data_IF_584142794244
#
_entry.id   IF_584142794244
#
_cell.length_a   1.000
_cell.length_b   1.000
_cell.length_c   1.000
_cell.angle_alpha   90.00
_cell.angle_beta   90.00
_cell.angle_gamma   90.00
#
_symmetry.space_group_name_H-M   'P 1'
#
loop_
_entity.id
_entity.type
_entity.pdbx_description
1 polymer ?
#
# COMPACT_ATOMS: atom_id res chain seq x y z
N UNK A 1 -12.69 -12.54 0.21
CA UNK A 1 -11.88 -12.85 1.28
C UNK A 1 -11.96 -13.59 2.13
N UNK A 2 -13.01 -13.54 3.34
CA UNK A 2 -13.50 -14.70 4.22
C UNK A 2 -13.84 -15.67 3.57
N UNK A 3 -15.50 -15.72 2.85
CA UNK A 3 -15.28 -16.65 2.29
C UNK A 3 -14.92 -17.23 1.11
N UNK A 4 -13.84 -16.65 0.54
CA UNK A 4 -12.78 -17.07 -0.04
C UNK A 4 -11.74 -18.07 0.94
N UNK A 5 -11.47 -18.16 1.77
CA UNK A 5 -10.83 -18.81 2.62
C UNK A 5 -11.58 -20.00 2.56
N UNK A 6 -12.90 -20.18 3.17
CA UNK A 6 -13.68 -21.38 3.22
C UNK A 6 -13.57 -22.07 2.08
N UNK A 7 -13.72 -21.42 0.97
CA UNK A 7 -13.94 -22.25 -0.48
C UNK A 7 -12.38 -22.46 -0.74
N UNK A 8 -11.74 -22.11 -0.29
CA UNK A 8 -9.78 -22.73 -0.26
C UNK A 8 -9.28 -23.92 0.86
N UNK A 9 -10.80 -23.94 1.72
CA UNK A 9 -10.74 -25.61 2.59
C UNK A 9 -11.06 -25.94 2.03
N UNK A 10 -12.50 -26.35 1.50
CA UNK A 10 -13.25 -27.27 0.72
C UNK A 10 -12.19 -27.86 -0.52
N UNK A 11 -12.01 -26.68 -1.87
CA UNK A 11 -11.12 -27.34 -2.80
C UNK A 11 -11.96 -28.00 -3.91
N UNK A 12 -13.32 -28.21 -3.81
CA UNK A 12 -14.12 -29.04 -4.64
C UNK A 12 -14.30 -28.25 -5.87
N UNK A 13 -14.70 -29.00 -7.02
CA UNK A 13 -15.29 -28.51 -8.41
C UNK A 13 -15.93 -26.69 -8.20
N UNK A 14 -17.05 -26.74 -7.82
CA UNK A 14 -17.90 -25.75 -7.38
C UNK A 14 -17.19 -24.75 -6.22
N UNK A 15 -15.86 -25.07 -5.58
CA UNK A 15 -15.51 -24.00 -4.43
C UNK A 15 -14.27 -23.27 -5.66
N UNK A 16 -13.95 -23.74 -6.83
CA UNK A 16 -12.72 -23.01 -7.71
C UNK A 16 -13.70 -22.58 -8.50
N UNK A 17 -15.09 -23.04 -8.69
CA UNK A 17 -15.64 -21.77 -9.85
C UNK A 17 -16.16 -20.29 -8.75
N UNK A 18 -16.91 -20.84 -7.65
CA UNK A 18 -16.69 -19.92 -6.87
C UNK A 18 -16.00 -18.45 -6.30
N UNK A 19 -14.52 -19.21 -6.06
CA UNK A 19 -13.15 -18.11 -6.20
C UNK A 19 -12.89 -17.64 -7.39
N UNK A 20 -13.51 -18.30 -8.97
CA UNK A 20 -13.48 -17.82 -9.93
C UNK A 20 -14.04 -16.76 -10.01
N UNK A 21 -15.31 -16.22 -9.83
CA UNK A 21 -15.89 -15.25 -9.49
C UNK A 21 -15.91 -14.15 -8.91
N UNK A 22 -14.99 -14.90 -7.39
CA UNK A 22 -14.65 -13.21 -6.38
C UNK A 22 -13.69 -12.97 -7.09
N UNK A 23 -12.87 -13.50 -7.93
CA UNK A 23 -11.42 -13.24 -8.07
C UNK A 23 -11.81 -11.87 -9.14
N UNK A 24 -12.78 -12.09 -10.41
CA UNK A 24 -13.55 -11.20 -11.22
C UNK A 24 -14.16 -9.97 -10.37
N UNK A 25 -14.81 -10.39 -9.32
CA UNK A 25 -15.59 -9.38 -8.61
C UNK A 25 -14.42 -8.39 -8.09
N UNK A 26 -13.68 -9.05 -7.15
CA UNK A 26 -12.24 -8.09 -6.58
C UNK A 26 -11.54 -7.33 -8.08
N UNK A 27 -11.03 -7.93 -9.41
CA UNK A 27 -10.80 -7.39 -10.02
C UNK A 27 -11.67 -5.93 -10.34
N UNK A 28 -13.14 -6.62 -10.57
CA UNK A 28 -13.56 -5.28 -11.20
C UNK A 28 -13.70 -3.79 -9.36
N UNK A 29 -13.48 -4.34 -8.51
CA UNK A 29 -13.60 -3.29 -7.30
C UNK A 29 -12.44 -2.38 -7.49
N UNK A 30 -11.53 -3.00 -7.57
CA UNK A 30 -9.51 -2.97 -7.62
C UNK A 30 -9.93 -1.86 -8.77
N UNK A 31 -10.35 -1.70 -10.08
CA UNK A 31 -10.45 -1.00 -11.09
C UNK A 31 -11.59 0.29 -11.18
N UNK A 32 -12.65 0.26 -10.04
CA UNK A 32 -13.37 1.53 -10.00
C UNK A 32 -12.67 2.06 -8.64
N UNK A 33 -11.64 1.91 -7.90
CA UNK A 33 -10.78 2.39 -6.77
C UNK A 33 -9.46 3.12 -7.89
N UNK A 34 -9.57 2.65 -9.01
CA UNK A 34 -8.12 3.38 -9.76
C UNK A 34 -9.11 4.47 -10.41
N UNK A 35 -10.65 4.38 -10.70
CA UNK A 35 -10.86 5.12 -11.91
C UNK A 35 -11.14 6.38 -10.45
N UNK A 36 -11.73 6.05 -9.08
CA UNK A 36 -11.52 6.99 -7.78
C UNK A 36 -10.54 7.86 -7.59
N UNK A 37 -9.57 7.18 -7.68
CA UNK A 37 -8.25 7.79 -7.65
C UNK A 37 -7.70 8.74 -8.96
N UNK A 38 -8.05 8.67 -9.61
CA UNK A 38 -8.09 9.31 -10.76
C UNK A 38 -8.47 10.72 -10.77
N UNK A 39 -9.92 10.85 -10.06
CA UNK A 39 -10.76 11.69 -10.30
C UNK A 39 -10.40 12.65 -8.95
N UNK A 40 -9.60 12.64 -8.44
CA UNK A 40 -8.49 13.69 -7.59
C UNK A 40 -7.97 14.99 -8.54
N UNK A 41 -7.76 14.56 -9.63
CA UNK A 41 -7.63 15.39 -10.43
C UNK A 41 -8.69 16.61 -11.10
N UNK A 42 -10.04 16.31 -11.04
CA UNK A 42 -10.83 16.87 -10.79
C UNK A 42 -11.39 18.04 -10.02
N UNK A 43 -11.17 18.05 -8.64
CA UNK A 43 -10.63 18.65 -7.26
C UNK A 43 -9.64 19.27 -6.60
N UNK A 44 -8.43 18.65 -7.20
CA UNK A 44 -7.48 18.76 -7.03
C UNK A 44 -6.39 19.55 -7.63
N UNK A 45 -5.97 20.99 -7.42
CA UNK A 45 -4.86 21.53 -7.88
C UNK A 45 -3.50 20.88 -7.82
N UNK A 46 -2.49 20.41 -7.94
CA UNK A 46 -0.98 19.64 -8.28
C UNK A 46 -0.51 20.78 -6.81
N UNK A 47 -0.44 22.49 -7.43
CA UNK A 47 0.39 23.65 -6.75
C UNK A 47 -0.17 23.81 -5.62
N UNK A 48 -1.58 23.93 -5.64
CA UNK A 48 -2.10 24.34 -4.31
C UNK A 48 -2.08 23.17 -3.17
N UNK A 49 -2.00 21.46 -3.62
CA UNK A 49 -1.20 20.72 -2.96
C UNK A 49 -0.34 20.66 -2.34
N UNK A 50 0.94 20.54 -3.53
CA UNK A 50 2.22 20.96 -3.00
C UNK A 50 2.55 21.61 -1.98
N UNK A 51 2.25 23.03 -2.18
CA UNK A 51 2.48 24.24 -1.81
C UNK A 51 2.43 24.29 -0.62
N UNK A 52 0.66 24.23 -0.62
CA UNK A 52 -0.52 24.85 0.47
C UNK A 52 -0.88 23.05 1.42
N UNK A 53 -1.21 22.30 1.20
CA UNK A 53 -1.62 21.34 1.63
C UNK A 53 -0.46 20.26 2.59
N UNK A 54 0.23 19.85 1.37
CA UNK A 54 0.87 19.12 1.91
C UNK A 54 2.09 19.21 2.75
N UNK A 55 2.98 20.58 2.95
CA UNK A 55 3.56 21.18 4.28
C UNK A 55 2.89 20.53 5.50
N UNK A 56 1.88 20.48 5.47
CA UNK A 56 0.74 20.36 7.02
C UNK A 56 1.02 19.00 7.27
N UNK A 57 1.24 17.82 6.47
CA UNK A 57 1.61 16.78 6.23
C UNK A 57 2.79 16.17 6.30
N UNK A 58 3.82 17.12 6.97
CA UNK A 58 5.27 16.75 6.95
C UNK A 58 5.07 16.50 8.54
N UNK A 59 5.53 14.52 8.65
CA UNK A 59 6.08 14.63 10.16
C UNK A 59 7.43 14.54 10.67
N UNK A 60 7.83 14.26 11.58
CA UNK A 60 9.06 14.18 12.23
C UNK A 60 10.13 13.69 11.57
N UNK A 61 10.31 12.57 10.85
CA UNK A 61 10.90 12.06 9.27
C UNK A 61 11.19 12.31 8.22
N UNK A 62 10.06 13.73 8.05
CA UNK A 62 10.39 14.44 6.70
C UNK A 62 11.21 15.22 6.25
N UNK A 63 11.70 15.74 6.97
CA UNK A 63 12.91 16.61 7.07
C UNK A 63 14.17 16.36 7.22
N UNK A 64 15.14 17.09 6.29
CA UNK A 64 16.60 16.91 6.80
C UNK A 64 17.13 17.07 8.02
N UNK A 65 16.15 18.36 8.62
CA UNK A 65 16.39 18.80 10.36
C UNK A 65 15.03 18.77 10.95
N UNK A 66 14.66 17.59 11.26
CA UNK A 66 13.54 16.61 11.80
C UNK A 66 13.80 17.98 13.43
N UNK A 67 12.15 18.75 13.35
CA UNK A 67 11.79 19.68 14.25
C UNK A 67 11.04 18.24 15.23
N UNK A 68 11.56 17.93 16.55
CA UNK A 68 11.00 16.90 17.24
C UNK A 68 10.10 17.25 17.71
N UNK A 69 9.06 17.13 17.69
CA UNK A 69 7.62 17.38 18.69
C UNK A 69 8.07 17.17 20.31
N UNK A 70 7.64 18.05 20.76
CA UNK A 70 7.98 17.74 22.39
C UNK A 70 6.58 17.97 23.06
N UNK A 71 6.48 17.18 23.79
CA UNK A 71 4.85 16.59 24.35
C UNK A 71 4.97 16.89 25.71
N UNK A 72 5.15 17.92 26.42
CA UNK A 72 4.93 19.03 27.54
C UNK A 72 4.21 18.49 28.17
N UNK A 73 4.46 18.20 29.43
CA UNK A 73 3.53 17.37 30.31
C UNK A 73 3.04 15.94 30.06
N UNK A 74 3.68 15.54 29.33
CA UNK A 74 3.66 13.99 29.43
C UNK A 74 4.38 13.04 30.56
N UNK A 75 5.15 14.08 31.31
CA UNK A 75 6.06 13.76 32.46
C UNK A 75 4.79 13.55 33.73
N UNK A 76 3.78 14.33 33.60
CA UNK A 76 2.66 14.02 34.63
C UNK A 76 1.75 12.84 34.31
N UNK A 77 2.00 11.63 33.21
CA UNK A 77 1.16 10.38 33.44
C UNK A 77 2.52 9.76 33.10
N UNK A 78 2.93 9.11 34.17
CA UNK A 78 3.27 8.21 34.28
C UNK A 78 3.18 6.79 33.19
N UNK A 79 1.62 6.79 32.85
CA UNK A 79 1.40 5.31 32.00
C UNK A 79 1.83 5.74 30.47
N UNK A 80 2.27 7.24 30.40
CA UNK A 80 2.63 7.22 29.04
C UNK A 80 3.51 7.30 28.53
N UNK A 81 3.82 6.96 26.94
CA UNK A 81 5.08 7.09 26.27
C UNK A 81 5.08 7.96 25.24
N UNK A 82 6.38 8.77 25.67
CA UNK A 82 6.50 9.62 23.65
C UNK A 82 6.29 8.65 23.38
N UNK A 83 5.57 8.63 21.78
CA UNK A 83 5.29 8.27 20.48
C UNK A 83 6.49 8.22 19.77
N UNK A 84 7.15 7.04 19.53
CA UNK A 84 8.38 7.10 18.17
C UNK A 84 7.88 7.39 16.89
N UNK A 85 6.65 7.05 16.46
CA UNK A 85 6.16 6.80 15.09
C UNK A 85 5.32 7.89 14.93
N UNK A 86 6.06 9.24 14.32
CA UNK A 86 5.84 10.35 14.32
C UNK A 86 5.91 10.37 12.86
N UNK A 87 5.60 9.73 11.45
CA UNK A 87 5.41 10.08 10.22
C UNK A 87 4.27 10.59 10.22
N UNK A 88 4.63 11.16 9.01
CA UNK A 88 3.60 12.05 8.13
C UNK A 88 2.48 11.05 7.65
N UNK A 89 0.99 11.33 7.46
CA UNK A 89 0.47 10.89 6.76
C UNK A 89 0.42 10.71 4.78
N UNK A 90 0.33 8.94 4.68
CA UNK A 90 0.59 8.38 4.19
C UNK A 90 -0.34 7.67 3.15
N UNK A 91 0.01 6.88 2.17
CA UNK A 91 -1.47 6.17 1.60
C UNK A 91 -1.01 4.77 1.71
N UNK A 92 0.28 4.25 2.41
CA UNK A 92 1.09 2.89 3.09
C UNK A 92 0.38 3.07 4.61
N UNK A 93 -0.43 3.56 5.22
CA UNK A 93 -1.33 3.64 6.39
C UNK A 93 -2.38 3.17 6.01
N UNK A 94 -3.32 3.33 4.76
CA UNK A 94 -4.80 2.85 4.34
C UNK A 94 -4.26 1.36 4.55
N UNK A 95 -5.29 0.29 5.48
CA UNK A 95 -5.28 -1.04 5.63
C UNK A 95 -5.66 -1.92 4.42
N UNK A 96 -6.84 -1.28 3.57
CA UNK A 96 -7.15 -1.74 2.04
C UNK A 96 -5.53 -2.16 1.14
N UNK A 97 -4.34 -1.30 1.15
CA UNK A 97 -3.72 -1.50 0.56
C UNK A 97 -2.95 -2.92 0.72
N UNK A 98 -2.75 -3.32 2.20
CA UNK A 98 -2.08 -4.51 2.66
C UNK A 98 -3.00 -5.77 2.96
N UNK A 99 -4.12 -5.46 3.22
CA UNK A 99 -5.30 -6.32 2.68
C UNK A 99 -5.70 -6.88 1.19
N UNK A 100 -5.10 -6.10 0.24
CA UNK A 100 -5.01 -6.70 -1.45
C UNK A 100 -3.97 -7.52 -1.34
N UNK A 101 -2.36 -6.98 -0.90
CA UNK A 101 -1.80 -7.67 -0.90
C UNK A 101 -1.52 -8.87 -0.53
N UNK A 102 -1.87 -8.48 1.11
CA UNK A 102 -2.11 -9.87 1.68
C UNK A 102 -2.37 -10.86 0.98
N UNK A 103 -4.11 -11.16 0.52
CA UNK A 103 -5.24 -11.88 -0.29
C UNK A 103 -4.39 -12.41 -1.53
N UNK A 104 -3.80 -11.50 -1.89
CA UNK A 104 -3.14 -11.89 -3.64
C UNK A 104 -1.89 -12.25 -3.28
N UNK A 105 -1.04 -12.24 -2.39
CA UNK A 105 0.36 -13.17 -2.16
C UNK A 105 1.53 -11.74 -2.85
N UNK A 106 1.08 -10.75 -2.69
CA UNK A 106 2.03 -9.97 -2.85
C UNK A 106 2.89 -9.78 -1.82
N UNK A 107 4.35 -10.18 -2.48
CA UNK A 107 5.42 -10.20 -1.21
C UNK A 107 6.34 -8.83 -1.42
N UNK A 108 6.39 -7.77 -0.35
CA UNK A 108 7.08 -6.70 -0.01
C UNK A 108 8.43 -7.07 0.84
N UNK A 109 9.66 -7.87 0.09
CA UNK A 109 10.49 -8.27 0.80
C UNK A 109 11.28 -7.79 1.57
N UNK A 110 11.33 -7.71 2.89
CA UNK A 110 12.68 -7.03 3.70
C UNK A 110 13.83 -6.70 2.76
N UNK A 111 14.53 -5.48 2.52
CA UNK A 111 15.82 -5.42 2.08
C UNK A 111 17.11 -5.88 3.14
N UNK A 112 16.19 -6.37 4.49
CA UNK A 112 17.18 -6.17 5.38
C UNK A 112 16.25 -7.07 6.26
N UNK A 113 17.06 -8.24 7.32
CA UNK A 113 16.30 -9.58 7.98
C UNK A 113 16.17 -8.16 9.34
N UNK A 114 16.93 -7.23 9.73
CA UNK A 114 16.83 -6.43 11.30
C UNK A 114 16.17 -5.17 11.17
N UNK A 115 15.60 -4.57 10.05
CA UNK A 115 15.04 -3.68 9.45
C UNK A 115 13.41 -3.57 9.35
N UNK A 116 12.43 -3.53 9.70
CA UNK A 116 10.73 -3.57 9.72
C UNK A 116 10.54 -3.19 8.07
N UNK A 117 9.78 -3.67 7.38
CA UNK A 117 9.62 -2.63 6.04
C UNK A 117 8.77 -1.57 6.10
N UNK A 118 8.85 -0.31 5.28
CA UNK A 118 7.91 0.66 5.14
C UNK A 118 6.51 0.05 5.43
N UNK A 119 6.48 -0.44 4.86
CA UNK A 119 5.04 -1.15 5.03
C UNK A 119 4.52 -2.18 6.43
N UNK A 120 5.37 -3.13 7.01
CA UNK A 120 5.42 -3.25 8.57
C UNK A 120 5.86 -1.89 9.33
N UNK A 121 5.79 -0.66 9.29
CA UNK A 121 6.17 0.23 9.83
C UNK A 121 4.44 1.18 10.16
N UNK A 122 4.18 1.19 8.56
CA UNK A 122 2.51 1.61 8.47
C UNK A 122 1.86 0.64 9.09
N UNK A 123 1.66 -0.29 9.46
CA UNK A 123 0.66 -0.82 10.28
C UNK A 123 0.61 -0.41 11.47
N UNK A 124 1.43 0.12 12.58
CA UNK A 124 1.46 0.83 13.42
C UNK A 124 0.67 1.56 13.41
N UNK A 125 0.68 2.77 12.24
CA UNK A 125 -0.93 3.51 12.42
C UNK A 125 -2.28 3.09 12.18
N UNK A 126 -2.45 1.95 11.59
CA UNK A 126 -3.98 1.39 11.50
C UNK A 126 -4.54 1.34 13.27
N UNK A 127 -5.84 1.45 13.07
CA UNK A 127 -6.73 1.13 14.21
C UNK A 127 -6.51 -0.93 14.08
N UNK A 128 -6.43 -1.01 15.64
CA UNK A 128 -6.18 -2.24 16.72
C UNK A 128 -7.14 -3.12 15.54
N UNK A 129 -8.32 -3.17 15.19
CA UNK A 129 -8.79 -4.29 14.59
C UNK A 129 -8.88 -4.13 13.07
N UNK A 130 -7.68 -3.14 12.26
CA UNK A 130 -7.71 -3.82 10.52
C UNK A 130 -6.12 -4.30 10.77
N UNK A 131 -5.51 -4.22 11.89
CA UNK A 131 -4.12 -4.80 12.19
C UNK A 131 -4.64 -6.19 12.75
N UNK A 132 -5.40 -6.92 13.44
CA UNK A 132 -5.48 -8.09 13.88
C UNK A 132 -6.59 -8.98 12.36
N UNK A 133 -7.49 -7.54 11.63
CA UNK A 133 -7.73 -8.48 10.31
C UNK A 133 -6.89 -8.66 9.27
N UNK A 134 -5.29 -7.91 9.17
CA UNK A 134 -4.38 -8.29 8.26
C UNK A 134 -3.85 -9.89 8.95
N UNK A 135 -3.70 -9.83 10.19
CA UNK A 135 -2.82 -10.93 10.48
C UNK A 135 -3.96 -12.10 10.62
N UNK A 136 -4.90 -11.92 10.86
CA UNK A 136 -5.93 -12.98 10.37
C UNK A 136 -5.58 -13.54 8.91
N UNK A 137 -5.63 -12.43 7.92
CA UNK A 137 -5.81 -12.94 6.67
C UNK A 137 -4.03 -13.55 6.09
N UNK A 138 -3.25 -13.04 6.70
CA UNK A 138 -1.88 -13.62 6.63
C UNK A 138 -1.61 -15.16 7.33
N UNK A 139 -2.08 -15.26 8.33
CA UNK A 139 -1.96 -16.84 9.19
C UNK A 139 -3.29 -17.50 8.51
N UNK A 140 -3.34 -17.42 7.07
CA UNK A 140 -4.30 -18.25 6.20
C UNK A 140 -3.57 -19.02 5.92
N UNK A 141 -3.59 -20.86 6.60
CA UNK A 141 -2.84 -21.83 6.50
C UNK A 141 -2.99 -22.66 4.48
N UNK A 142 -4.09 -22.00 4.03
CA UNK A 142 -3.70 -22.06 2.61
C UNK A 142 -4.37 -21.08 1.69
N UNK A 143 -2.75 -20.20 2.02
CA UNK A 143 -3.34 -18.60 0.91
C UNK A 143 -3.43 -19.17 -0.84
N UNK A 144 -4.40 -18.30 -1.17
CA UNK A 144 -5.11 -17.95 -2.25
C UNK A 144 -3.74 -18.38 -3.43
N UNK A 145 -2.80 -17.55 -3.46
CA UNK A 145 -1.96 -17.56 -4.63
C UNK A 145 -1.18 -19.10 -4.96
N UNK A 146 -0.88 -20.27 -3.72
CA UNK A 146 -0.56 -21.29 -3.29
C UNK A 146 -1.82 -22.12 -3.88
N UNK A 147 -3.24 -21.62 -3.55
CA UNK A 147 -4.04 -22.89 -3.97
C UNK A 147 -4.44 -22.55 -5.66
N UNK A 148 -3.98 -21.58 -6.23
CA UNK A 148 -4.39 -21.25 -7.47
C UNK A 148 -2.97 -22.25 -8.11
N UNK A 149 -2.11 -22.11 -7.52
CA UNK A 149 -1.12 -22.75 -8.28
C UNK A 149 -1.30 -24.46 -8.25
N UNK A 150 -1.53 -24.70 -7.11
CA UNK A 150 -1.81 -26.38 -7.27
C UNK A 150 -2.74 -26.60 -7.90
N UNK A 151 -3.98 -25.94 -7.66
CA UNK A 151 -5.22 -26.45 -8.69
C UNK A 151 -4.85 -26.85 -10.16
N UNK A 152 -4.04 -26.08 -10.74
CA UNK A 152 -3.90 -26.72 -12.12
C UNK A 152 -5.04 -26.44 -13.05
N UNK A 153 -5.56 -25.58 -12.87
CA UNK A 153 -7.04 -25.09 -13.39
C UNK A 153 -6.50 -23.39 -14.32
N UNK A 154 -6.94 -23.96 -15.41
CA UNK A 154 -6.35 -22.64 -16.52
C UNK A 154 -7.47 -21.24 -16.13
N UNK A 155 -8.71 -21.53 -15.78
CA UNK A 155 -9.33 -21.09 -16.03
C UNK A 155 -9.28 -19.90 -14.69
N UNK A 156 -9.05 -20.32 -13.31
CA UNK A 156 -8.63 -19.91 -11.99
C UNK A 156 -6.94 -19.16 -12.03
N UNK A 157 -6.24 -19.71 -12.76
CA UNK A 157 -5.29 -19.02 -13.02
C UNK A 157 -5.70 -17.96 -13.53
N UNK A 158 -6.12 -17.92 -14.75
CA UNK A 158 -6.93 -16.50 -15.68
C UNK A 158 -7.45 -15.28 -14.17
N UNK A 159 -7.96 -15.93 -13.71
CA UNK A 159 -9.14 -14.96 -13.07
C UNK A 159 -8.20 -14.58 -12.19
N UNK A 160 -6.99 -14.99 -11.36
CA UNK A 160 -6.01 -14.49 -10.59
C UNK A 160 -4.89 -13.76 -11.22
N UNK A 161 -4.59 -14.26 -11.98
CA UNK A 161 -3.83 -13.05 -12.72
C UNK A 161 -4.50 -11.85 -13.75
N UNK A 162 -5.34 -11.94 -13.86
CA UNK A 162 -6.46 -10.51 -13.62
C UNK A 162 -7.19 -9.93 -12.36
N UNK A 163 -7.05 -10.18 -11.49
CA UNK A 163 -7.04 -9.46 -9.92
C UNK A 163 -5.53 -8.78 -9.98
N UNK A 164 -4.52 -9.39 -9.98
CA UNK A 164 -3.07 -9.03 -9.84
C UNK A 164 -2.84 -7.85 -10.80
N UNK A 165 -3.54 -7.73 -12.43
CA UNK A 165 -3.30 -7.34 -13.14
C UNK A 165 -4.20 -5.56 -12.64
N UNK A 166 -5.76 -5.75 -12.01
CA UNK A 166 -6.05 -4.65 -11.60
C UNK A 166 -5.59 -3.93 -10.69
N UNK A 167 -4.60 -4.65 -9.95
CA UNK A 167 -4.32 -3.94 -8.94
C UNK A 167 -2.41 -3.45 -9.03
N UNK A 168 -2.26 -4.11 -10.25
CA UNK A 168 -0.91 -3.23 -10.78
C UNK A 168 -1.34 -2.18 -11.58
N UNK A 169 -2.53 -1.74 -12.37
CA UNK A 169 -2.97 -0.79 -12.94
C UNK A 169 -3.04 0.20 -11.76
N UNK A 170 -3.72 -0.25 -10.80
CA UNK A 170 -4.13 1.19 -9.82
C UNK A 170 -2.77 1.65 -8.76
N UNK A 171 -1.62 0.70 -8.81
CA UNK A 171 -0.34 1.28 -8.76
C UNK A 171 0.64 2.22 -9.60
N UNK A 172 0.09 1.59 -10.98
CA UNK A 172 0.32 2.54 -12.09
C UNK A 172 -0.13 3.97 -11.95
N UNK A 173 -1.36 3.78 -11.74
CA UNK A 173 -2.27 5.34 -11.69
C UNK A 173 -2.09 6.23 -10.44
N UNK A 174 -1.77 5.32 -9.42
CA UNK A 174 -0.94 6.27 -8.25
C UNK A 174 0.26 6.80 -8.67
N UNK A 175 1.22 6.00 -9.34
CA UNK A 175 2.54 6.50 -9.66
C UNK A 175 2.61 7.80 -10.79
N UNK A 176 1.58 7.52 -11.50
CA UNK A 176 0.88 9.20 -12.43
C UNK A 176 0.36 10.14 -11.29
N UNK A 177 -0.28 9.91 -10.43
CA UNK A 177 -0.94 10.92 -9.44
C UNK A 177 0.37 11.35 -8.69
N UNK A 178 1.50 11.09 -8.07
CA UNK A 178 2.91 11.14 -7.25
C UNK A 178 3.63 12.15 -8.17
N UNK A 179 3.89 11.07 -9.48
CA UNK A 179 4.14 12.10 -10.87
C UNK A 179 3.81 12.97 -10.56
N UNK A 180 2.46 13.66 -11.00
CA UNK A 180 1.76 15.23 -11.05
C UNK A 180 1.72 16.00 -10.04
N UNK A 181 1.64 15.38 -8.78
CA UNK A 181 1.35 16.26 -7.19
C UNK A 181 2.64 16.10 -6.69
N UNK A 182 3.50 15.55 -6.77
CA UNK A 182 4.62 15.58 -5.55
C UNK A 182 6.03 16.13 -7.13
N UNK A 183 6.26 14.98 -7.91
CA UNK A 183 7.35 15.18 -8.43
C UNK A 183 7.54 16.37 -9.44
N UNK A 184 6.74 16.60 -9.96
CA UNK A 184 6.58 18.10 -10.55
C UNK A 184 6.66 18.80 -10.33
N UNK A 185 5.80 19.72 -9.40
CA UNK A 185 5.73 20.64 -8.25
C UNK A 185 6.95 20.62 -8.06
N UNK A 186 7.79 20.21 -7.13
CA UNK A 186 9.12 20.24 -6.60
C UNK A 186 9.84 20.35 -7.37
N UNK A 187 10.57 19.88 -8.71
CA UNK A 187 11.11 20.16 -10.01
C UNK A 187 10.98 21.89 -9.77
N UNK A 188 9.84 22.52 -9.62
CA UNK A 188 9.53 23.96 -10.20
C UNK A 188 9.84 24.65 -9.13
N UNK A 189 9.55 23.96 -7.60
CA UNK A 189 9.88 25.17 -6.25
C UNK A 189 11.17 25.19 -6.23
N UNK A 190 12.02 24.17 -6.24
CA UNK A 190 13.70 23.75 -5.37
C UNK A 190 14.55 24.06 -6.57
N UNK A 191 15.30 24.86 -5.68
CA UNK A 191 16.94 24.83 -6.87
C UNK A 191 17.48 25.55 -6.04
N UNK A 192 18.80 24.57 -6.45
CA UNK A 192 18.76 24.00 -7.54
C UNK A 192 18.11 23.03 -7.42
N UNK A 193 17.52 22.67 -8.47
CA UNK A 193 16.67 20.59 -8.41
C UNK A 193 17.38 19.83 -7.62
N UNK A 194 16.38 18.68 -6.76
CA UNK A 194 17.33 18.10 -6.42
C UNK A 194 18.02 16.79 -6.89
N UNK A 195 19.00 17.09 -6.46
CA UNK A 195 19.94 16.28 -7.06
C UNK A 195 19.82 14.92 -6.96
N UNK A 196 19.75 14.18 -7.87
CA UNK A 196 19.57 12.50 -7.38
C UNK A 196 17.86 11.69 -7.01
N UNK A 197 17.13 12.68 -7.61
CA UNK A 197 15.57 12.59 -7.21
C UNK A 197 15.58 12.06 -5.98
N UNK A 198 16.11 11.96 -4.73
CA UNK A 198 15.68 11.86 -3.65
C UNK A 198 14.67 12.66 -3.24
N UNK A 199 13.42 12.30 -3.42
CA UNK A 199 12.29 13.05 -3.02
C UNK A 199 11.79 12.18 -1.92
N UNK A 200 11.72 13.08 -0.43
CA UNK A 200 10.73 11.86 0.59
C UNK A 200 8.99 12.65 0.79
N UNK A 201 8.79 11.09 0.83
CA UNK A 201 6.94 11.24 0.79
C UNK A 201 6.96 11.89 2.06
N UNK A 202 5.72 12.10 2.58
CA UNK A 202 5.08 12.65 4.02
C UNK A 202 5.42 11.59 4.75
N UNK A 203 5.91 10.00 4.90
CA UNK A 203 6.02 9.61 5.38
C UNK A 203 7.67 8.82 5.56
N UNK A 204 8.36 10.02 5.25
CA UNK A 204 9.87 9.79 5.24
C UNK A 204 10.62 9.24 4.01
N UNK A 205 9.71 8.23 3.55
CA UNK A 205 10.39 7.42 2.04
C UNK A 205 10.97 7.97 0.96
N UNK A 206 12.00 7.41 0.34
CA UNK A 206 12.36 7.88 -0.98
C UNK A 206 11.40 7.09 -1.85
N UNK A 207 10.05 7.98 -2.56
CA UNK A 207 9.13 8.05 -2.76
C UNK A 207 9.06 7.42 -4.17
N UNK A 208 9.98 7.47 -5.14
CA UNK A 208 9.89 7.35 -6.61
C UNK A 208 10.41 5.51 -6.25
N UNK A 209 11.45 5.66 -5.24
CA UNK A 209 12.76 4.02 -5.44
C UNK A 209 11.15 3.19 -4.48
N UNK A 210 10.28 3.33 -3.84
CA UNK A 210 9.41 2.91 -3.18
C UNK A 210 8.33 2.06 -4.00
N UNK A 211 7.88 3.05 -4.67
CA UNK A 211 6.44 3.17 -5.19
C UNK A 211 7.24 2.11 -6.36
N UNK A 212 8.22 2.02 -7.16
CA UNK A 212 8.81 1.25 -8.14
C UNK A 212 9.01 0.04 -7.63
N UNK A 213 9.44 -0.31 -6.51
CA UNK A 213 9.90 -1.57 -5.63
C UNK A 213 8.09 -2.30 -5.22
N UNK A 214 7.22 -1.56 -4.96
CA UNK A 214 5.80 -2.25 -4.96
C UNK A 214 5.11 -2.39 -5.87
N UNK A 215 5.59 -1.51 -7.12
CA UNK A 215 4.93 -2.29 -8.55
C UNK A 215 5.69 -3.56 -9.04
N UNK A 216 7.18 -3.64 -8.75
CA UNK A 216 7.86 -4.33 -9.34
C UNK A 216 7.54 -6.26 -8.25
N UNK A 217 6.88 -6.02 -7.18
CA UNK A 217 6.30 -6.79 -6.39
C UNK A 217 4.87 -7.26 -6.73
N UNK A 218 4.15 -6.27 -7.41
CA UNK A 218 3.17 -6.81 -7.85
C UNK A 218 3.10 -8.12 -8.97
N UNK A 219 3.87 -7.23 -9.69
CA UNK A 219 4.41 -8.49 -10.99
C UNK A 219 4.72 -9.56 -10.40
N UNK A 220 5.99 -9.53 -9.74
CA UNK A 220 6.51 -10.92 -9.42
C UNK A 220 5.16 -11.89 -8.71
N UNK A 221 4.29 -11.25 -8.48
CA UNK A 221 2.99 -12.15 -7.78
C UNK A 221 1.98 -13.22 -9.14
N UNK A 222 2.19 -12.40 -10.66
CA UNK A 222 1.56 -13.22 -11.90
C UNK A 222 2.34 -14.71 -11.59
N UNK A 223 1.61 -15.12 -12.08
CA UNK A 223 1.76 -16.72 -12.12
C UNK A 223 1.64 -16.88 -13.63
N UNK A 224 2.38 -17.97 -14.10
CA UNK A 224 2.89 -18.73 -15.18
C UNK A 224 1.77 -19.96 -15.74
#
# INVERSE_FOLDING_TARGET
MRVTMDETFVGDVIAVGRIREYLHTIAGVINELRMLLLDVKKGCDPDVYYNQVRPWFRGEDSAENPCKWVFDGIEKYPQLRVPTELSGPSAGQSSMIHVLDAFLGVDHQATSPDRPTFMSRMQTYMPKNHRLFLDHLKANPRPLRNFVMDAHNPELLEAYNHAVKSLKEFRDAHMIIVTLYVVGPARRTVKPAPQNGLLKGTGGTELVKFLKNTRTSTIDAFLE
#
